data_IF_982063988312
#
_entry.id   IF_982063988312
#
_cell.length_a   1.000
_cell.length_b   1.000
_cell.length_c   1.000
_cell.angle_alpha   90.00
_cell.angle_beta   90.00
_cell.angle_gamma   90.00
#
_symmetry.space_group_name_H-M   'P 1'
#
loop_
_entity.id
_entity.type
_entity.pdbx_description
1 polymer ?
#
# COMPACT_ATOMS: atom_id res chain seq x y z
N UNK A 1 -2.56 -28.67 11.02
CA UNK A 1 -2.75 -27.33 12.02
C UNK A 1 -2.26 -26.98 13.03
N UNK A 2 -1.85 -26.25 13.35
CA UNK A 2 -1.32 -25.74 14.44
C UNK A 2 -1.76 -25.54 15.39
N UNK A 3 -1.67 -26.82 16.40
CA UNK A 3 -2.61 -26.90 17.82
C UNK A 3 -2.48 -25.56 19.02
N UNK A 4 -3.32 -25.68 19.95
CA UNK A 4 -3.24 -24.55 20.93
C UNK A 4 -1.89 -24.73 21.49
N UNK A 5 -1.97 -25.62 22.01
CA UNK A 5 -0.35 -26.26 22.34
C UNK A 5 0.94 -25.70 21.68
N UNK A 6 1.36 -25.90 20.93
CA UNK A 6 2.14 -25.22 19.89
C UNK A 6 2.17 -23.91 19.85
N UNK A 7 1.08 -23.16 20.04
CA UNK A 7 0.73 -21.96 20.36
C UNK A 7 1.33 -21.32 21.89
N UNK A 8 0.81 -22.49 22.84
CA UNK A 8 1.69 -21.50 23.54
C UNK A 8 3.01 -22.06 23.69
N UNK A 9 3.74 -22.94 23.35
CA UNK A 9 5.02 -23.05 23.20
C UNK A 9 5.67 -22.38 22.47
N UNK A 10 5.44 -21.55 21.20
CA UNK A 10 5.78 -20.66 20.50
C UNK A 10 5.86 -19.02 21.44
N UNK A 11 4.74 -18.68 22.24
CA UNK A 11 4.93 -17.68 22.93
C UNK A 11 5.98 -17.97 23.80
N UNK A 12 5.93 -18.55 24.19
CA UNK A 12 6.91 -19.03 25.69
C UNK A 12 8.65 -19.11 25.15
N UNK A 13 8.59 -19.27 23.57
CA UNK A 13 10.03 -19.15 23.14
C UNK A 13 10.33 -18.01 22.67
N UNK A 14 8.84 -17.08 22.51
CA UNK A 14 9.06 -15.69 22.17
C UNK A 14 9.55 -14.86 23.60
N UNK A 15 9.28 -14.92 24.53
CA UNK A 15 9.57 -14.52 26.14
C UNK A 15 10.70 -14.55 26.20
N UNK A 16 11.26 -16.28 26.29
CA UNK A 16 12.64 -16.90 26.55
C UNK A 16 13.55 -15.69 25.61
N UNK A 17 13.26 -15.35 24.41
CA UNK A 17 14.19 -15.21 23.71
C UNK A 17 14.43 -13.47 23.93
N UNK A 18 13.26 -12.65 24.57
CA UNK A 18 12.82 -11.31 24.96
C UNK A 18 14.09 -11.11 26.10
N UNK A 19 13.51 -11.73 27.39
CA UNK A 19 14.67 -12.22 28.42
C UNK A 19 16.09 -11.62 28.20
N UNK A 20 16.37 -12.89 27.43
CA UNK A 20 17.75 -13.06 27.63
C UNK A 20 18.11 -11.53 26.20
N UNK A 21 17.80 -11.54 25.35
CA UNK A 21 18.07 -9.93 25.30
C UNK A 21 18.38 -8.74 25.92
N UNK A 22 17.10 -8.95 26.78
CA UNK A 22 16.59 -7.30 28.24
C UNK A 22 17.77 -7.60 29.17
N UNK A 23 18.14 -8.65 29.24
CA UNK A 23 19.63 -8.93 30.15
C UNK A 23 21.17 -8.65 29.40
N UNK A 24 20.75 -8.20 28.17
CA UNK A 24 21.97 -7.48 27.30
C UNK A 24 22.74 -8.51 26.48
N UNK A 25 22.19 -9.89 26.31
CA UNK A 25 22.66 -10.56 25.92
C UNK A 25 22.34 -10.76 23.94
N UNK A 26 22.93 -11.50 23.64
CA UNK A 26 23.19 -11.62 21.58
C UNK A 26 22.84 -12.64 21.37
N UNK A 27 22.31 -13.52 20.60
CA UNK A 27 21.64 -14.09 19.64
C UNK A 27 21.73 -14.57 18.30
N UNK A 28 21.95 -15.82 17.69
CA UNK A 28 22.37 -16.09 16.36
C UNK A 28 21.47 -17.40 16.32
N UNK A 29 20.65 -18.14 15.02
CA UNK A 29 20.16 -18.86 14.85
C UNK A 29 20.79 -20.44 16.11
N UNK A 30 22.11 -20.47 15.60
CA UNK A 30 22.33 -21.73 16.31
C UNK A 30 22.59 -21.55 17.88
N UNK A 31 22.84 -20.39 18.66
CA UNK A 31 22.57 -20.09 19.93
C UNK A 31 21.12 -20.36 19.64
N UNK A 32 20.25 -19.62 19.71
CA UNK A 32 18.55 -19.59 20.11
C UNK A 32 18.29 -21.54 20.03
N UNK A 33 18.76 -22.36 18.77
CA UNK A 33 18.64 -23.79 18.70
C UNK A 33 19.28 -24.70 20.59
N UNK A 34 20.23 -24.35 20.71
CA UNK A 34 20.86 -24.89 21.90
C UNK A 34 20.17 -24.65 23.29
N UNK A 35 20.09 -23.38 23.37
CA UNK A 35 19.11 -22.37 24.53
C UNK A 35 17.73 -22.73 24.71
N UNK A 36 17.24 -22.49 23.21
CA UNK A 36 15.48 -22.55 23.38
C UNK A 36 15.20 -23.30 22.82
N UNK A 37 15.67 -24.39 22.37
CA UNK A 37 15.16 -25.17 20.76
C UNK A 37 14.54 -24.57 20.07
N UNK A 38 14.55 -23.57 19.38
CA UNK A 38 14.28 -22.31 18.76
C UNK A 38 14.55 -22.97 17.17
N UNK A 39 14.24 -23.43 16.61
CA UNK A 39 14.43 -23.99 14.85
C UNK A 39 14.42 -22.71 14.18
N UNK A 40 14.06 -21.39 14.35
CA UNK A 40 13.15 -20.34 13.58
C UNK A 40 13.04 -19.30 14.46
N UNK A 41 14.70 -18.79 14.83
CA UNK A 41 14.86 -17.49 15.59
C UNK A 41 14.52 -16.31 14.74
N UNK A 42 14.42 -16.14 13.51
CA UNK A 42 13.82 -14.84 13.11
C UNK A 42 12.43 -14.67 13.20
N UNK A 43 11.64 -15.82 13.11
CA UNK A 43 10.33 -15.43 13.08
C UNK A 43 10.13 -15.24 14.95
N UNK A 44 10.68 -15.64 15.97
CA UNK A 44 10.50 -14.82 17.41
C UNK A 44 10.61 -13.43 17.15
N UNK A 45 12.24 -13.10 16.69
CA UNK A 45 12.72 -11.84 16.38
C UNK A 45 11.34 -11.12 15.93
N UNK A 46 10.63 -11.01 14.55
CA UNK A 46 9.83 -10.92 14.28
C UNK A 46 8.47 -10.33 14.77
N UNK A 47 8.15 -11.06 15.43
CA UNK A 47 7.29 -11.39 16.56
C UNK A 47 7.20 -9.89 17.58
N UNK A 48 8.48 -10.26 18.24
CA UNK A 48 9.15 -9.40 19.36
C UNK A 48 9.10 -7.70 18.82
N UNK A 49 10.09 -7.90 17.24
CA UNK A 49 9.61 -6.28 16.68
C UNK A 49 8.22 -5.89 16.22
N UNK A 50 7.29 -6.65 15.99
CA UNK A 50 5.86 -6.21 16.04
C UNK A 50 5.21 -5.73 17.35
N UNK A 51 5.54 -6.29 18.13
CA UNK A 51 5.44 -5.59 19.55
C UNK A 51 6.30 -4.70 20.45
N UNK A 52 7.03 -3.91 19.30
CA UNK A 52 7.67 -2.77 19.67
C UNK A 52 9.12 -2.67 20.07
N UNK A 53 9.72 -3.95 20.30
CA UNK A 53 11.37 -4.43 20.52
C UNK A 53 12.17 -4.05 19.75
N UNK A 54 13.09 -3.11 20.23
CA UNK A 54 14.22 -2.54 19.10
C UNK A 54 15.32 -3.85 18.85
N UNK A 55 14.95 -4.68 18.15
CA UNK A 55 15.74 -5.88 17.96
C UNK A 55 16.71 -5.48 17.26
N UNK A 56 18.10 -5.03 16.62
CA UNK A 56 18.85 -4.70 15.80
C UNK A 56 19.55 -6.39 15.57
N UNK A 57 19.72 -6.53 14.16
CA UNK A 57 20.57 -7.60 13.34
C UNK A 57 21.99 -6.72 12.97
N UNK A 58 22.66 -7.67 13.43
CA UNK A 58 24.49 -7.35 12.78
C UNK A 58 24.92 -8.66 12.00
N UNK A 59 25.04 -8.84 10.53
CA UNK A 59 25.56 -9.89 10.14
C UNK A 59 27.10 -9.65 10.26
N UNK A 60 27.63 -11.31 10.82
CA UNK A 60 28.90 -11.90 11.36
C UNK A 60 29.01 -13.16 10.60
N UNK A 61 30.56 -12.98 10.47
CA UNK A 61 30.82 -14.17 9.60
C UNK A 61 30.81 -15.28 10.73
N UNK A 62 31.06 -16.65 10.12
CA UNK A 62 30.83 -17.92 10.62
C UNK A 62 31.39 -18.58 9.68
N UNK A 63 32.59 -19.35 10.58
CA UNK A 63 33.40 -20.37 9.40
C UNK A 63 34.28 -19.85 8.77
N UNK A 64 35.18 -20.63 8.00
CA UNK A 64 36.36 -20.31 7.15
C UNK A 64 35.56 -19.78 5.79
N UNK A 65 34.62 -20.38 5.91
CA UNK A 65 34.25 -20.03 3.89
C UNK A 65 33.48 -18.53 3.86
N UNK A 66 33.30 -17.31 4.66
CA UNK A 66 32.78 -16.29 4.58
C UNK A 66 30.98 -15.88 4.72
N UNK A 67 30.58 -17.51 5.14
CA UNK A 67 29.08 -17.45 5.18
C UNK A 67 29.05 -16.64 6.59
N UNK A 68 28.23 -15.48 6.08
CA UNK A 68 27.30 -14.94 7.47
C UNK A 68 25.88 -15.34 7.70
N UNK A 69 25.95 -15.11 9.23
CA UNK A 69 24.51 -14.93 9.84
C UNK A 69 24.10 -13.81 10.63
N UNK A 70 22.98 -13.51 10.86
CA UNK A 70 22.79 -12.62 11.62
C UNK A 70 22.55 -12.96 13.39
N UNK A 71 23.05 -11.75 14.18
CA UNK A 71 23.52 -11.68 15.01
C UNK A 71 22.23 -10.70 16.14
N UNK A 72 21.55 -11.14 16.55
CA UNK A 72 20.54 -10.33 17.10
C UNK A 72 20.97 -9.87 18.26
N UNK A 73 20.78 -8.50 18.85
CA UNK A 73 20.60 -7.63 20.03
C UNK A 73 19.89 -6.70 20.24
N UNK A 74 19.02 -6.90 21.51
CA UNK A 74 18.64 -5.48 21.91
C UNK A 74 19.28 -3.89 21.90
N UNK A 75 18.45 -3.09 20.73
CA UNK A 75 19.18 -1.65 21.23
C UNK A 75 18.70 -0.99 22.38
N UNK A 76 20.04 -0.06 23.01
CA UNK A 76 19.09 0.40 23.83
C UNK A 76 18.95 2.09 23.56
N UNK A 77 19.06 2.02 22.05
CA UNK A 77 18.75 3.32 20.93
C UNK A 77 17.20 3.09 21.28
N UNK A 78 16.52 4.25 20.82
CA UNK A 78 15.33 4.18 20.47
C UNK A 78 14.59 3.78 18.92
N UNK A 79 13.60 2.60 19.03
CA UNK A 79 13.67 1.51 18.07
C UNK A 79 14.10 2.33 16.92
N UNK A 80 14.19 1.78 15.73
CA UNK A 80 14.16 1.71 14.28
C UNK A 80 12.96 2.09 14.44
N UNK A 81 13.16 3.72 13.84
CA UNK A 81 12.04 4.54 13.76
C UNK A 81 10.91 3.98 13.43
N UNK A 82 9.65 3.79 14.03
CA UNK A 82 8.36 3.46 14.17
C UNK A 82 7.78 3.71 12.84
N UNK A 83 7.72 2.88 11.79
CA UNK A 83 8.00 2.93 10.21
C UNK A 83 6.43 3.01 10.00
N UNK A 84 6.06 3.64 9.22
CA UNK A 84 4.58 4.02 9.05
C UNK A 84 4.44 2.96 7.69
N UNK A 85 5.14 2.26 7.58
CA UNK A 85 4.93 0.70 6.81
C UNK A 85 4.73 -0.50 7.61
N UNK A 86 4.07 -1.54 7.03
CA UNK A 86 4.02 -2.49 7.41
C UNK A 86 5.08 -3.21 7.54
N UNK A 87 5.95 -4.51 8.16
CA UNK A 87 6.61 -5.27 7.72
C UNK A 87 6.56 -6.30 6.99
N UNK A 88 7.61 -6.82 6.25
CA UNK A 88 7.58 -7.99 5.32
C UNK A 88 7.25 -8.92 5.85
N UNK A 89 6.58 -9.93 5.81
CA UNK A 89 6.39 -11.08 6.14
C UNK A 89 6.52 -12.01 5.41
N UNK A 90 7.85 -12.34 5.23
CA UNK A 90 8.55 -13.09 4.41
C UNK A 90 7.39 -14.34 4.20
N UNK A 91 7.23 -15.26 5.33
CA UNK A 91 6.35 -16.42 5.32
C UNK A 91 5.25 -16.87 4.48
N UNK A 92 4.81 -15.70 4.25
CA UNK A 92 3.57 -15.52 3.49
C UNK A 92 3.70 -15.19 2.31
N UNK A 93 4.94 -14.99 1.69
CA UNK A 93 5.11 -14.88 0.30
C UNK A 93 5.17 -15.59 -0.35
N UNK A 94 4.37 -16.08 -1.68
CA UNK A 94 4.44 -17.29 -2.55
C UNK A 94 5.77 -17.27 -2.76
N UNK A 95 6.29 -18.76 -2.70
CA UNK A 95 8.04 -19.65 -3.25
C UNK A 95 7.72 -19.36 -4.71
N UNK A 96 6.88 -19.30 -5.39
CA UNK A 96 6.75 -19.38 -6.51
C UNK A 96 7.56 -17.82 -7.04
N UNK A 97 6.75 -16.71 -6.33
CA UNK A 97 7.08 -14.99 -6.88
C UNK A 97 8.78 -15.03 -5.83
N UNK A 98 9.19 -15.72 -4.49
CA UNK A 98 10.69 -15.72 -4.20
C UNK A 98 11.97 -16.14 -5.39
N UNK A 99 11.10 -17.50 -5.99
CA UNK A 99 11.90 -17.95 -6.77
C UNK A 99 12.59 -17.18 -8.23
N UNK A 100 11.87 -16.32 -8.40
CA UNK A 100 11.86 -14.77 -9.78
C UNK A 100 13.21 -14.30 -9.41
N UNK A 101 14.35 -14.09 -10.17
CA UNK A 101 15.04 -12.91 -10.12
C UNK A 101 14.46 -11.30 -10.21
N UNK A 102 13.41 -11.33 -10.13
CA UNK A 102 12.55 -10.25 -9.81
C UNK A 102 12.58 -8.96 -8.58
N UNK A 103 13.44 -9.26 -7.80
CA UNK A 103 13.42 -8.36 -6.88
C UNK A 103 14.51 -6.68 -6.47
N UNK A 104 13.82 -5.96 -5.75
CA UNK A 104 14.32 -5.25 -5.42
C UNK A 104 14.47 -4.84 -3.78
N UNK A 105 14.91 -3.77 -3.54
CA UNK A 105 14.69 -3.20 -2.23
C UNK A 105 13.80 -1.54 -2.38
N UNK A 106 13.31 -1.15 -1.66
CA UNK A 106 12.99 0.30 -1.44
C UNK A 106 12.82 1.22 -0.29
N UNK A 107 12.78 2.40 -0.65
CA UNK A 107 12.93 3.71 0.33
C UNK A 107 12.06 4.43 0.30
N UNK A 108 11.41 4.96 0.96
CA UNK A 108 10.66 6.14 1.32
C UNK A 108 11.39 7.89 1.37
N UNK A 109 11.26 8.21 -0.01
CA UNK A 109 11.97 9.23 -0.30
C UNK A 109 11.17 10.39 -0.73
N UNK A 110 11.55 11.61 0.20
CA UNK A 110 10.52 13.04 -0.52
C UNK A 110 10.76 13.46 -1.68
N UNK A 111 9.91 13.89 -2.52
CA UNK A 111 9.49 14.43 -3.59
C UNK A 111 8.70 15.04 -4.10
N UNK A 112 8.87 16.09 -4.33
CA UNK A 112 7.96 17.30 -4.28
C UNK A 112 7.03 17.47 -3.42
N UNK A 113 7.32 17.59 -2.33
CA UNK A 113 6.83 17.30 -1.40
C UNK A 113 5.99 15.82 -0.03
N UNK A 114 6.13 14.88 -1.02
CA UNK A 114 5.12 13.64 -1.13
C UNK A 114 6.37 12.42 -0.86
N UNK A 115 5.81 11.57 -0.03
CA UNK A 115 6.75 10.32 0.39
C UNK A 115 6.64 9.47 -0.99
N UNK A 116 7.83 9.23 -1.25
CA UNK A 116 7.32 8.49 -2.89
C UNK A 116 8.61 7.02 -2.65
N UNK A 117 7.78 5.49 -2.34
CA UNK A 117 8.43 4.51 -2.66
C UNK A 117 9.52 4.19 -3.61
N UNK A 118 10.58 4.57 -3.45
CA UNK A 118 11.49 4.39 -4.73
C UNK A 118 12.17 2.95 -4.67
N UNK A 119 12.19 2.26 -6.21
CA UNK A 119 13.24 0.95 -5.92
C UNK A 119 15.10 1.06 -6.08
N UNK A 120 15.45 0.56 -5.28
CA UNK A 120 17.17 0.56 -5.08
C UNK A 120 17.08 -0.91 -5.25
N UNK A 121 18.40 -1.04 -5.69
CA UNK A 121 19.38 -2.32 -6.06
C UNK A 121 19.92 -2.21 -4.46
N UNK A 122 20.26 -3.27 -3.76
CA UNK A 122 21.19 -3.72 -2.68
C UNK A 122 22.36 -3.12 -2.52
N UNK A 123 22.97 -2.74 -3.75
CA UNK A 123 24.44 -1.83 -3.87
C UNK A 123 24.22 -0.49 -2.86
N UNK A 124 22.46 -0.04 -2.90
CA UNK A 124 22.53 1.37 -2.64
C UNK A 124 22.10 2.30 -4.11
N UNK A 125 22.21 1.75 -5.06
CA UNK A 125 22.18 2.63 -6.69
C UNK A 125 20.46 2.18 -6.79
N UNK A 126 19.99 3.44 -7.65
CA UNK A 126 18.88 3.30 -7.86
C UNK A 126 18.61 1.89 -8.85
N UNK A 127 17.04 1.10 -8.69
CA UNK A 127 17.03 0.33 -9.56
C UNK A 127 15.57 0.72 -10.62
N UNK A 128 16.18 0.03 -12.09
CA UNK A 128 15.02 0.56 -13.24
C UNK A 128 14.20 -0.27 -13.09
N UNK A 129 12.96 -0.07 -13.71
CA UNK A 129 11.56 -1.32 -13.71
C UNK A 129 11.69 -1.63 -14.23
N UNK A 130 12.54 -1.61 -15.62
CA UNK A 130 12.36 -2.62 -17.06
C UNK A 130 14.06 -2.79 -17.25
N UNK A 131 14.82 -2.74 -16.43
CA UNK A 131 16.13 -3.34 -16.69
C UNK A 131 16.90 -4.40 -15.74
N UNK A 132 16.20 -5.56 -15.94
CA UNK A 132 16.84 -6.84 -15.12
C UNK A 132 18.08 -6.80 -14.64
N UNK A 133 19.33 -5.81 -14.96
CA UNK A 133 20.82 -6.27 -14.69
C UNK A 133 20.30 -5.45 -13.17
N UNK A 134 19.54 -4.23 -13.11
CA UNK A 134 19.28 -3.71 -11.11
C UNK A 134 18.58 -4.59 -10.44
N UNK A 135 17.60 -5.63 -10.61
CA UNK A 135 17.04 -6.52 -9.97
C UNK A 135 17.51 -8.06 -9.28
N UNK A 136 17.73 -8.41 -8.40
CA UNK A 136 18.31 -9.09 -7.51
C UNK A 136 17.38 -10.65 -7.08
N UNK A 137 17.60 -10.80 -6.24
CA UNK A 137 16.86 -12.25 -5.55
C UNK A 137 15.96 -12.03 -4.40
N UNK A 138 15.23 -12.56 -4.58
CA UNK A 138 14.33 -12.28 -3.33
C UNK A 138 15.24 -12.24 -2.00
N UNK A 139 15.87 -13.73 -1.53
CA UNK A 139 17.16 -13.51 -0.32
C UNK A 139 17.70 -12.70 -0.21
N UNK A 140 18.27 -12.26 -1.47
CA UNK A 140 19.35 -10.69 -1.40
C UNK A 140 19.05 -9.34 -0.73
N UNK A 141 17.65 -9.54 -1.34
CA UNK A 141 16.96 -8.08 -1.56
C UNK A 141 16.42 -8.41 0.38
N UNK A 142 15.66 -9.62 0.73
CA UNK A 142 15.01 -9.39 1.99
C UNK A 142 16.59 -9.92 3.10
N UNK A 143 17.65 -10.18 2.78
CA UNK A 143 19.01 -9.72 3.76
C UNK A 143 19.10 -8.52 4.11
N UNK A 144 19.01 -7.36 2.58
CA UNK A 144 19.29 -6.09 2.69
C UNK A 144 18.03 -5.53 3.84
N UNK A 145 16.85 -5.85 3.72
CA UNK A 145 16.03 -5.28 4.24
C UNK A 145 16.68 -5.37 5.84
N UNK A 146 16.58 -7.33 6.01
CA UNK A 146 16.44 -7.46 7.56
C UNK A 146 17.70 -6.94 8.24
N UNK A 147 18.93 -6.49 7.50
CA UNK A 147 19.98 -5.44 8.42
C UNK A 147 19.98 -4.19 8.30
N UNK A 148 18.53 -3.97 8.03
CA UNK A 148 17.83 -2.02 7.79
C UNK A 148 18.37 -1.58 6.91
N UNK A 149 19.12 -1.88 5.66
CA UNK A 149 19.47 -1.16 4.48
C UNK A 149 18.15 -1.02 3.63
N UNK A 150 17.02 -0.95 4.37
CA UNK A 150 15.96 -0.24 3.14
C UNK A 150 14.54 -0.59 4.52
N UNK A 151 13.95 0.30 3.38
CA UNK A 151 11.99 0.09 4.35
C UNK A 151 11.11 -1.18 4.12
N UNK A 152 11.79 -1.83 2.80
CA UNK A 152 11.17 -3.35 2.91
C UNK A 152 11.35 -3.62 1.23
N UNK A 153 11.03 -4.65 0.76
CA UNK A 153 10.87 -5.47 -1.00
C UNK A 153 10.39 -5.13 -1.68
N UNK A 154 10.20 -5.13 -3.02
CA UNK A 154 9.64 -4.71 -4.10
C UNK A 154 9.74 -6.02 -4.71
N UNK A 155 8.85 -6.15 -5.84
CA UNK A 155 8.65 -7.17 -6.95
C UNK A 155 8.42 -5.89 -8.06
N UNK A 156 9.19 -6.41 -8.97
CA UNK A 156 9.49 -6.02 -10.33
C UNK A 156 8.48 -6.72 -11.73
N UNK A 157 7.28 -6.46 -12.28
CA UNK A 157 6.42 -6.96 -13.08
C UNK A 157 7.67 -7.20 -14.33
N UNK A 158 8.45 -7.85 -14.66
CA UNK A 158 9.15 -8.15 -16.03
C UNK A 158 8.24 -8.41 -17.20
N UNK A 159 8.34 -7.94 -18.34
CA UNK A 159 8.10 -8.14 -19.31
C UNK A 159 7.54 -9.65 -19.94
N UNK A 160 6.69 -10.12 -20.17
CA UNK A 160 6.47 -11.61 -20.43
C UNK A 160 6.45 -12.22 -19.52
N UNK A 161 6.50 -11.86 -17.91
CA UNK A 161 6.58 -12.58 -17.06
C UNK A 161 5.69 -13.02 -16.63
N UNK A 162 4.48 -13.37 -17.25
CA UNK A 162 3.04 -13.93 -16.84
C UNK A 162 2.63 -13.81 -15.40
N UNK A 163 2.79 -13.08 -14.90
CA UNK A 163 2.23 -12.00 -13.55
C UNK A 163 1.72 -10.50 -13.97
N UNK A 164 0.31 -10.24 -13.27
CA UNK A 164 -0.18 -9.19 -13.25
C UNK A 164 -0.57 -8.97 -11.96
N UNK A 165 -0.26 -7.31 -11.55
CA UNK A 165 -0.21 -6.91 -10.36
C UNK A 165 -1.72 -5.79 -10.53
N UNK A 166 -2.45 -5.85 -9.64
CA UNK A 166 -3.30 -5.16 -9.25
C UNK A 166 -3.07 -4.38 -8.15
N UNK A 167 -3.69 -3.11 -8.21
CA UNK A 167 -3.07 -2.45 -7.21
C UNK A 167 -4.64 -1.50 -6.72
N UNK A 168 -4.87 -1.75 -5.19
CA UNK A 168 -6.56 -0.96 -4.96
C UNK A 168 -6.02 0.21 -3.97
N UNK A 169 -5.87 1.43 -4.67
CA UNK A 169 -5.50 2.47 -3.42
C UNK A 169 -6.37 2.96 -2.73
N UNK A 170 -6.33 2.98 -1.29
CA UNK A 170 -7.04 3.76 -0.07
C UNK A 170 -8.63 3.01 -0.31
N UNK A 171 -8.32 1.85 -0.13
CA UNK A 171 -9.47 0.92 -0.48
C UNK A 171 -9.90 -0.05 0.97
N UNK A 172 -9.45 0.09 1.94
CA UNK A 172 -9.30 -0.40 3.44
C UNK A 172 -9.91 0.34 4.34
N UNK A 173 -10.92 0.21 5.38
CA UNK A 173 -11.74 1.19 6.18
C UNK A 173 -11.17 1.31 7.28
N UNK A 174 -11.55 2.16 7.80
CA UNK A 174 -11.13 2.24 9.60
C UNK A 174 -10.92 1.68 9.95
N UNK A 175 -12.20 0.26 9.97
CA UNK A 175 -12.90 -0.37 10.45
C UNK A 175 -11.90 -1.73 10.20
N UNK A 176 -10.98 -1.85 8.85
CA UNK A 176 -10.46 -2.60 8.72
C UNK A 176 -11.50 -3.25 7.01
N UNK A 177 -12.65 -3.08 6.84
CA UNK A 177 -13.35 -3.51 5.73
C UNK A 177 -12.83 -3.08 4.50
N UNK A 178 -12.98 -3.74 3.47
CA UNK A 178 -12.71 -3.34 2.14
C UNK A 178 -14.08 -2.40 1.30
N UNK A 179 -13.57 -1.56 0.66
CA UNK A 179 -14.81 -0.59 0.18
C UNK A 179 -15.26 -1.34 -1.11
N UNK A 180 -16.65 -2.02 -0.93
CA UNK A 180 -17.29 -2.67 -1.63
C UNK A 180 -16.98 -3.55 -2.73
N UNK A 181 -16.66 -2.25 -3.62
CA UNK A 181 -16.18 -2.45 -5.13
C UNK A 181 -14.75 -3.30 -5.23
N UNK A 182 -14.01 -3.06 -3.95
CA UNK A 182 -12.42 -3.26 -3.81
C UNK A 182 -12.72 -4.96 -3.71
N UNK A 183 -13.90 -5.15 -2.85
CA UNK A 183 -14.14 -6.61 -2.26
C UNK A 183 -14.58 -8.08 -3.61
N UNK A 184 -15.40 -7.26 -4.43
CA UNK A 184 -15.82 -7.75 -5.62
C UNK A 184 -14.37 -7.93 -6.64
N UNK A 185 -13.28 -7.02 -6.98
CA UNK A 185 -12.69 -7.39 -7.27
C UNK A 185 -11.57 -8.49 -7.02
N UNK A 186 -11.54 -8.66 -4.98
CA UNK A 186 -10.41 -9.12 -5.25
C UNK A 186 -10.90 -10.72 -4.71
N UNK A 187 -11.81 -10.85 -4.85
CA UNK A 187 -12.97 -12.02 -4.60
C UNK A 187 -12.90 -12.49 -6.61
N UNK A 188 -13.15 -11.72 -7.20
CA UNK A 188 -12.98 -12.17 -8.89
C UNK A 188 -11.74 -12.58 -9.24
N UNK A 189 -10.73 -12.24 -8.82
CA UNK A 189 -9.19 -12.47 -9.03
C UNK A 189 -9.23 -13.66 -8.09
N UNK A 190 -9.33 -13.73 -6.94
CA UNK A 190 -8.94 -14.96 -5.96
C UNK A 190 -7.82 -15.63 -6.28
N UNK A 191 -6.88 -14.82 -5.83
CA UNK A 191 -5.27 -15.02 -5.95
C UNK A 191 -4.87 -14.42 -4.48
N UNK A 192 -3.67 -14.26 -4.56
CA UNK A 192 -2.47 -13.93 -3.91
C UNK A 192 -2.73 -13.08 -3.38
N UNK A 193 -3.18 -12.29 -2.19
CA UNK A 193 -3.51 -10.93 -2.00
C UNK A 193 -3.47 -10.24 -0.31
N UNK A 194 -2.29 -9.13 -0.78
CA UNK A 194 -2.03 -8.27 0.44
C UNK A 194 -2.00 -6.74 0.65
N UNK A 195 -2.58 -6.55 2.62
CA UNK A 195 -1.94 -5.26 2.24
C UNK A 195 -0.77 -4.62 1.57
N UNK A 196 -1.21 -3.42 0.99
CA UNK A 196 0.19 -2.30 0.77
C UNK A 196 0.52 -2.13 1.72
N UNK A 197 1.82 -1.63 1.70
CA UNK A 197 2.70 -1.05 2.98
C UNK A 197 2.19 -0.08 3.99
N UNK A 198 1.32 1.30 3.29
CA UNK A 198 0.50 1.95 4.11
C UNK A 198 -0.50 1.16 5.22
N UNK A 199 -1.14 -0.05 5.06
CA UNK A 199 -1.95 -0.86 5.21
C UNK A 199 -3.67 -0.33 5.15
N UNK A 200 -3.23 0.75 3.95
CA UNK A 200 -4.94 1.33 3.26
C UNK A 200 -5.34 0.70 2.05
N UNK A 201 -4.40 0.18 1.38
CA UNK A 201 -4.81 -0.31 -0.21
C UNK A 201 -4.12 -2.14 -0.01
N UNK A 202 -4.93 -2.58 -0.68
CA UNK A 202 -4.49 -4.05 -1.42
C UNK A 202 -3.98 -4.19 -2.69
N UNK A 203 -3.17 -5.01 -2.90
CA UNK A 203 -2.36 -5.51 -4.19
C UNK A 203 -2.85 -6.85 -4.05
N UNK A 204 -3.13 -7.27 -5.36
CA UNK A 204 -3.52 -8.84 -5.92
C UNK A 204 -2.60 -8.66 -6.85
N UNK A 205 -1.99 -10.07 -6.90
CA UNK A 205 -0.85 -10.34 -7.86
C UNK A 205 -1.53 -11.87 -8.46
N UNK A 206 -1.54 -11.54 -9.46
CA UNK A 206 -1.99 -12.99 -10.12
C UNK A 206 -1.38 -13.41 -11.48
N UNK A 207 -1.56 -14.71 -11.99
CA UNK A 207 -0.76 -15.26 -13.14
C UNK A 207 -1.61 -15.22 -14.23
N UNK A 208 -1.39 -13.89 -15.35
CA UNK A 208 -2.32 -13.97 -16.14
C UNK A 208 -1.04 -13.40 -17.36
N UNK A 209 -1.99 -13.36 -18.52
CA UNK A 209 -0.88 -11.91 -20.10
C UNK A 209 -2.00 -11.15 -19.97
N UNK A 210 -1.22 -10.03 -20.37
CA UNK A 210 -1.76 -8.62 -20.08
C UNK A 210 -0.89 -7.76 -21.02
N UNK A 211 -1.43 -7.37 -22.37
CA UNK A 211 0.00 -6.89 -23.56
C UNK A 211 0.22 -5.39 -22.16
N UNK A 212 -0.77 -4.49 -22.13
CA UNK A 212 -0.95 -3.17 -21.96
C UNK A 212 -1.76 -2.75 -20.32
N UNK A 213 -1.19 -2.17 -19.60
CA UNK A 213 -1.52 -1.64 -18.37
C UNK A 213 -2.77 -0.82 -18.27
N UNK A 214 -3.80 -1.23 -17.69
CA UNK A 214 -4.98 -0.33 -17.40
C UNK A 214 -4.87 0.68 -15.86
N UNK A 215 -5.91 1.61 -15.85
CA UNK A 215 -6.32 2.26 -14.74
C UNK A 215 -7.50 3.20 -14.89
N UNK A 216 -8.20 3.22 -14.18
CA UNK A 216 -9.41 3.69 -13.74
C UNK A 216 -10.03 4.06 -12.05
N UNK A 217 -9.14 5.44 -11.89
CA UNK A 217 -9.26 6.04 -10.37
C UNK A 217 -8.41 5.36 -9.89
N UNK A 218 -8.72 4.72 -8.54
CA UNK A 218 -8.33 4.27 -7.58
C UNK A 218 -7.64 2.77 -8.15
N UNK A 219 -7.96 2.03 -9.30
CA UNK A 219 -7.73 0.94 -9.67
C UNK A 219 -6.69 1.20 -10.92
N UNK A 220 -5.38 0.07 -10.77
CA UNK A 220 -4.55 0.50 -11.19
C UNK A 220 -4.34 -1.32 -11.15
N UNK A 221 -3.82 -1.64 -12.87
CA UNK A 221 -3.54 -3.01 -13.26
C UNK A 221 -2.20 -2.72 -14.40
N UNK A 222 -1.20 -3.49 -14.12
CA UNK A 222 0.26 -3.72 -14.23
C UNK A 222 0.87 -4.90 -15.03
N UNK A 223 1.18 -5.19 -16.19
CA UNK A 223 1.35 -6.59 -16.39
C UNK A 223 3.33 -6.27 -17.10
N UNK A 224 3.61 -4.97 -16.76
CA UNK A 224 5.19 -5.08 -16.73
C UNK A 224 5.56 -3.43 -16.37
N UNK A 225 6.89 -3.27 -16.44
CA UNK A 225 7.07 -1.78 -16.15
C UNK A 225 6.56 -1.00 -14.91
N UNK A 226 6.49 -1.87 -14.47
CA UNK A 226 6.14 -1.52 -12.83
C UNK A 226 7.11 -2.10 -12.00
N UNK A 227 6.77 -1.86 -10.33
CA UNK A 227 7.21 -2.65 -9.15
C UNK A 227 6.35 -2.55 -8.22
N UNK A 228 5.88 -3.02 -7.34
CA UNK A 228 4.73 -3.27 -6.46
C UNK A 228 6.15 -3.54 -4.80
N UNK A 229 5.85 -2.39 -3.88
CA UNK A 229 6.07 -3.11 -2.61
C UNK A 229 5.67 -4.36 -2.28
N UNK A 230 6.43 -5.44 -1.48
CA UNK A 230 5.73 -6.44 -0.94
C UNK A 230 5.67 -6.72 -0.01
N UNK A 231 4.64 -7.00 1.30
CA UNK A 231 4.64 -7.04 2.59
C UNK A 231 4.34 -8.46 3.25
N UNK A 232 3.80 -9.16 2.55
CA UNK A 232 3.26 -10.81 2.52
C UNK A 232 2.51 -10.48 4.07
N UNK A 233 2.04 -8.96 4.41
CA UNK A 233 0.74 -8.89 5.31
C UNK A 233 -0.63 -9.44 4.42
N UNK A 234 -1.07 -10.77 4.82
CA UNK A 234 -2.03 -11.27 3.80
C UNK A 234 -3.37 -10.51 4.53
N UNK A 235 -4.38 -10.10 2.98
CA UNK A 235 -5.53 -10.10 3.45
C UNK A 235 -6.57 -11.12 3.36
N UNK A 236 -7.33 -12.02 4.45
CA UNK A 236 -7.74 -12.52 4.85
C UNK A 236 -6.79 -14.40 4.98
N UNK A 237 -7.19 -15.58 4.34
CA UNK A 237 -6.20 -16.63 3.55
C UNK A 237 -5.43 -16.33 2.49
N UNK A 238 -6.00 -15.72 1.54
CA UNK A 238 -5.48 -15.85 0.36
C UNK A 238 -3.53 -15.37 0.41
N UNK A 239 -3.11 -16.47 0.32
CA UNK A 239 -1.74 -16.67 0.31
C UNK A 239 -1.01 -17.46 -1.09
N UNK A 240 -2.07 -17.65 -1.95
CA UNK A 240 -1.85 -18.38 -2.96
C UNK A 240 -1.75 -17.57 -4.49
N UNK A 241 -0.17 -17.74 -5.09
CA UNK A 241 -0.50 -16.86 -6.48
C UNK A 241 -1.18 -18.08 -7.23
N UNK A 242 -2.72 -17.68 -7.95
CA UNK A 242 -3.35 -18.09 -8.75
C UNK A 242 -3.42 -17.78 -10.42
N UNK A 243 -3.69 -18.42 -11.29
CA UNK A 243 -3.84 -18.17 -12.60
C UNK A 243 -5.47 -18.00 -12.68
N UNK A 244 -5.86 -16.47 -13.18
CA UNK A 244 -6.79 -16.49 -13.61
C UNK A 244 -6.90 -15.16 -14.82
N UNK A 245 -6.53 -15.55 -16.10
CA UNK A 245 -6.61 -15.10 -17.48
C UNK A 245 -8.19 -14.08 -17.43
N UNK A 246 -9.30 -14.70 -17.32
CA UNK A 246 -10.64 -14.54 -17.18
C UNK A 246 -11.07 -13.29 -16.44
N UNK A 247 -10.61 -14.04 -15.37
CA UNK A 247 -10.91 -12.36 -14.40
C UNK A 247 -10.15 -10.85 -14.80
N UNK A 248 -8.54 -11.16 -15.32
CA UNK A 248 -7.96 -9.96 -15.74
C UNK A 248 -8.89 -9.40 -16.73
N UNK A 249 -9.35 -9.81 -18.02
CA UNK A 249 -9.53 -9.63 -19.03
C UNK A 249 -11.14 -9.16 -18.76
N UNK A 250 -11.95 -9.74 -18.06
CA UNK A 250 -13.71 -8.89 -17.43
C UNK A 250 -12.99 -7.59 -16.70
N UNK A 251 -11.80 -7.62 -16.09
CA UNK A 251 -11.98 -6.72 -15.03
C UNK A 251 -11.54 -5.15 -16.31
N UNK A 252 -10.24 -5.72 -17.31
CA UNK A 252 -9.45 -4.82 -18.20
C UNK A 252 -10.95 -4.09 -18.70
N UNK A 253 -11.86 -5.06 -19.11
CA UNK A 253 -12.96 -5.11 -19.91
C UNK A 253 -13.77 -4.07 -19.42
N UNK A 254 -14.45 -4.09 -17.99
CA UNK A 254 -14.90 -3.55 -17.13
C UNK A 254 -14.33 -2.24 -17.48
N UNK A 255 -13.42 -1.74 -16.95
CA UNK A 255 -12.21 -0.76 -16.71
C UNK A 255 -12.52 0.48 -18.10
N UNK A 256 -12.18 -0.50 -19.44
CA UNK A 256 -12.82 -0.07 -20.87
C UNK A 256 -13.87 0.36 -21.16
N UNK A 257 -14.77 -0.59 -20.55
CA UNK A 257 -16.46 0.05 -20.92
C UNK A 257 -16.72 1.09 -19.94
N UNK A 258 -16.16 1.37 -18.96
CA UNK A 258 -16.24 2.68 -17.69
C UNK A 258 -15.65 3.85 -18.53
N UNK A 259 -14.69 3.73 -18.68
CA UNK A 259 -13.73 4.85 -19.57
C UNK A 259 -15.18 5.16 -21.22
N UNK A 260 -15.51 3.98 -21.83
CA UNK A 260 -16.17 4.14 -22.93
C UNK A 260 -17.66 5.14 -21.98
N UNK A 261 -18.26 4.33 -21.43
CA UNK A 261 -19.43 4.79 -20.86
C UNK A 261 -18.83 6.11 -20.17
N UNK A 262 -17.68 6.44 -19.72
CA UNK A 262 -17.06 7.77 -19.44
C UNK A 262 -17.43 9.23 -20.33
N UNK A 263 -18.11 8.71 -21.59
CA UNK A 263 -18.37 9.69 -22.07
C UNK A 263 -20.15 10.18 -22.46
N UNK A 264 -20.52 8.90 -22.01
CA UNK A 264 -21.75 9.44 -21.93
C UNK A 264 -22.38 8.87 -21.12
N UNK A 265 -23.46 9.57 -19.82
CA UNK A 265 -23.92 10.20 -18.88
C UNK A 265 -24.65 8.22 -18.47
N UNK A 266 -24.41 7.62 -17.54
CA UNK A 266 -24.54 6.36 -16.72
C UNK A 266 -25.96 6.63 -15.52
N UNK A 267 -27.23 6.38 -15.83
CA UNK A 267 -28.29 6.47 -15.26
C UNK A 267 -28.01 4.95 -13.79
N UNK A 268 -28.17 5.70 -12.42
CA UNK A 268 -27.95 4.72 -11.25
C UNK A 268 -29.30 4.27 -11.19
N UNK A 269 -29.95 2.74 -10.65
CA UNK A 269 -30.98 2.92 -9.70
C UNK A 269 -31.49 3.90 -9.08
N UNK A 270 -32.12 5.26 -8.91
CA UNK A 270 -32.37 6.39 -8.06
C UNK A 270 -32.72 7.78 -9.12
N UNK A 271 -32.26 7.45 -10.02
CA UNK A 271 -32.07 8.58 -11.79
C UNK A 271 -31.08 9.52 -11.42
N UNK A 272 -30.00 9.22 -10.67
CA UNK A 272 -28.82 9.82 -11.07
C UNK A 272 -27.72 9.62 -12.08
N UNK A 273 -27.24 10.37 -12.75
CA UNK A 273 -26.17 9.52 -13.93
C UNK A 273 -24.98 10.06 -13.25
N UNK A 274 -24.19 8.67 -12.77
CA UNK A 274 -22.69 8.58 -13.07
C UNK A 274 -21.89 8.92 -14.06
N UNK A 275 -21.26 10.46 -13.68
CA UNK A 275 -20.23 10.96 -14.61
C UNK A 275 -18.83 10.23 -13.67
N UNK A 276 -17.91 10.32 -14.96
CA UNK A 276 -16.08 9.85 -14.56
C UNK A 276 -16.03 11.89 -14.21
N UNK A 277 -14.72 11.31 -13.06
CA UNK A 277 -14.37 12.62 -12.55
C UNK A 277 -14.18 13.90 -13.72
N UNK A 278 -13.33 13.71 -14.63
CA UNK A 278 -12.96 15.13 -15.87
C UNK A 278 -14.39 15.61 -16.14
N UNK A 279 -15.67 14.60 -16.80
CA UNK A 279 -16.77 14.55 -17.04
C UNK A 279 -17.92 15.43 -15.97
N UNK A 280 -17.56 15.06 -14.95
CA UNK A 280 -18.17 15.80 -13.47
C UNK A 280 -17.40 17.32 -13.43
N UNK A 281 -16.27 17.40 -13.77
CA UNK A 281 -16.07 18.73 -13.72
C UNK A 281 -15.97 19.48 -14.72
N UNK A 282 -16.04 19.40 -15.67
CA UNK A 282 -16.94 19.62 -17.06
C UNK A 282 -18.25 20.20 -16.72
N UNK A 283 -18.99 19.33 -16.82
CA UNK A 283 -20.44 19.55 -15.72
C UNK A 283 -20.55 20.05 -14.74
N UNK A 284 -19.97 20.81 -14.39
CA UNK A 284 -19.77 21.46 -13.09
C UNK A 284 -19.51 22.98 -13.76
N UNK A 285 -18.75 23.14 -13.87
CA UNK A 285 -18.17 24.17 -15.35
C UNK A 285 -19.05 24.78 -16.07
N UNK A 286 -20.11 23.76 -16.46
CA UNK A 286 -21.19 24.47 -17.70
C UNK A 286 -22.22 24.53 -17.10
N UNK A 287 -22.57 23.76 -15.56
CA UNK A 287 -23.96 24.60 -14.89
C UNK A 287 -24.42 25.69 -15.32
N UNK A 288 -25.28 25.99 -14.08
CA UNK A 288 -25.86 27.46 -13.98
C UNK A 288 -25.00 28.52 -12.79
N UNK A 289 -24.69 27.57 -12.17
CA UNK A 289 -23.80 28.26 -11.26
C UNK A 289 -22.01 27.91 -11.32
N UNK A 290 -21.61 27.27 -12.81
CA UNK A 290 -20.67 26.67 -13.14
C UNK A 290 -19.34 28.28 -13.13
N UNK A 291 -20.03 29.25 -13.51
CA UNK A 291 -18.73 30.51 -13.33
C UNK A 291 -18.01 30.33 -11.96
N UNK A 292 -19.16 30.10 -10.88
CA UNK A 292 -19.01 30.35 -9.45
C UNK A 292 -17.45 29.05 -9.64
N UNK A 293 -18.27 27.62 -10.00
CA UNK A 293 -17.24 26.83 -9.81
C UNK A 293 -15.70 26.46 -10.08
N UNK A 294 -16.01 27.24 -11.40
CA UNK A 294 -14.66 27.90 -12.02
C UNK A 294 -13.54 28.72 -11.42
N UNK A 295 -14.39 29.49 -10.94
CA UNK A 295 -13.47 30.68 -10.50
C UNK A 295 -12.74 30.34 -9.09
N UNK A 296 -13.83 29.38 -8.35
CA UNK A 296 -13.49 28.71 -6.69
C UNK A 296 -12.36 27.25 -7.44
N UNK A 297 -12.53 26.37 -8.56
CA UNK A 297 -11.75 26.07 -9.02
C UNK A 297 -10.45 26.38 -9.00
N UNK A 298 -9.88 27.35 -10.31
CA UNK A 298 -9.00 27.96 -10.56
C UNK A 298 -8.18 28.72 -9.49
N UNK A 299 -8.81 28.61 -7.79
CA UNK A 299 -8.65 29.19 -6.38
C UNK A 299 -8.88 30.65 -6.04
N UNK A 300 -9.76 31.17 -7.38
CA UNK A 300 -10.43 32.16 -6.74
C UNK A 300 -11.05 32.30 -5.40
N UNK A 301 -10.97 33.44 -4.58
CA UNK A 301 -11.59 33.28 -3.08
C UNK A 301 -12.43 34.75 -3.05
N UNK A 302 -12.41 35.68 -4.08
CA UNK A 302 -12.84 37.39 -3.77
C UNK A 302 -14.66 37.37 -3.52
N UNK A 303 -15.39 36.12 -3.44
CA UNK A 303 -16.69 36.33 -3.54
C UNK A 303 -16.77 35.75 -1.54
N UNK A 304 -15.27 35.78 -1.06
CA UNK A 304 -15.40 34.57 0.58
C UNK A 304 -14.61 35.26 1.47
N UNK A 305 -15.13 35.88 2.78
CA UNK A 305 -14.04 36.70 3.88
C UNK A 305 -13.15 35.68 3.74
N UNK A 306 -13.02 34.63 3.89
CA UNK A 306 -11.40 33.47 3.88
C UNK A 306 -11.50 32.47 2.96
N UNK A 307 -10.20 32.26 2.65
CA UNK A 307 -10.01 30.69 2.36
C UNK A 307 -10.51 29.27 2.99
N UNK A 308 -11.18 29.65 3.93
CA UNK A 308 -11.84 28.83 4.52
C UNK A 308 -13.28 28.28 3.95
N UNK A 309 -13.72 29.62 4.42
CA UNK A 309 -14.78 29.41 3.54
C UNK A 309 -15.14 29.40 1.83
N UNK A 310 -14.27 29.56 1.05
CA UNK A 310 -14.14 29.83 -0.10
C UNK A 310 -13.76 27.98 -0.27
N UNK A 311 -12.97 27.22 0.62
CA UNK A 311 -13.10 26.01 0.98
C UNK A 311 -14.07 24.71 1.20
N UNK A 312 -14.94 25.36 1.72
CA UNK A 312 -16.34 24.76 2.03
C UNK A 312 -17.32 25.24 1.14
N UNK A 313 -17.21 25.77 0.61
CA UNK A 313 -18.14 26.56 -0.91
C UNK A 313 -17.47 25.56 -2.20
N UNK A 314 -16.41 25.67 -2.52
CA UNK A 314 -16.32 24.40 -3.29
C UNK A 314 -16.65 23.39 -2.96
N UNK A 315 -16.14 22.72 -1.49
CA UNK A 315 -16.83 21.08 -1.21
C UNK A 315 -18.07 20.97 -1.35
N UNK A 316 -18.61 22.02 -1.25
CA UNK A 316 -20.33 21.93 -1.28
C UNK A 316 -20.84 21.47 -2.23
N UNK A 317 -19.87 22.41 -3.38
CA UNK A 317 -20.33 22.23 -4.71
C UNK A 317 -20.05 20.58 -5.26
N UNK A 318 -19.28 20.26 -4.80
CA UNK A 318 -18.16 18.97 -5.10
C UNK A 318 -19.23 18.09 -4.62
N UNK A 319 -19.74 18.01 -3.57
CA UNK A 319 -20.53 17.00 -3.26
C UNK A 319 -22.06 16.92 -3.75
N UNK A 320 -22.42 18.03 -4.04
CA UNK A 320 -23.37 17.94 -4.68
C UNK A 320 -23.46 17.27 -6.13
N UNK A 321 -22.29 17.40 -6.73
CA UNK A 321 -21.70 17.01 -8.14
C UNK A 321 -21.32 15.36 -7.78
N UNK A 322 -20.99 14.70 -6.74
CA UNK A 322 -20.37 13.37 -6.22
C UNK A 322 -21.47 13.09 -5.67
N UNK A 323 -22.99 12.81 -5.36
CA UNK A 323 -24.15 12.67 -4.83
C UNK A 323 -23.67 12.27 -3.02
N UNK A 324 -22.77 13.35 -2.64
CA UNK A 324 -22.66 12.97 -0.99
C UNK A 324 -21.79 12.16 -0.79
N UNK A 325 -20.90 11.59 -1.93
CA UNK A 325 -19.19 10.79 -1.50
C UNK A 325 -18.24 11.96 -1.39
N UNK A 326 -18.17 11.73 -0.10
CA UNK A 326 -17.63 12.65 0.42
C UNK A 326 -15.63 12.56 0.09
N UNK A 327 -15.36 10.82 -0.14
CA UNK A 327 -14.05 10.91 -0.67
C UNK A 327 -13.81 11.15 -1.99
N UNK A 328 -14.44 10.88 -2.81
CA UNK A 328 -14.36 11.44 -4.23
C UNK A 328 -14.58 12.94 -4.10
N UNK A 329 -15.43 13.65 -3.52
CA UNK A 329 -15.11 15.47 -3.41
C UNK A 329 -13.67 15.79 -2.62
N UNK A 330 -13.41 15.08 -1.45
CA UNK A 330 -12.09 14.91 -1.50
C UNK A 330 -11.09 15.07 -2.36
N UNK A 331 -10.90 13.88 -3.55
CA UNK A 331 -10.25 13.73 -4.18
C UNK A 331 -10.59 14.78 -5.14
N UNK A 332 -11.24 15.48 -5.59
CA UNK A 332 -11.82 16.65 -6.60
C UNK A 332 -11.03 17.82 -5.83
N UNK A 333 -11.59 17.84 -4.65
CA UNK A 333 -11.00 19.25 -4.24
C UNK A 333 -9.38 19.00 -4.19
N UNK A 334 -8.80 18.32 -4.15
CA UNK A 334 -7.09 18.03 -4.24
C UNK A 334 -6.81 18.57 -5.69
N UNK A 335 -7.44 18.43 -6.28
CA UNK A 335 -7.10 18.93 -8.03
C UNK A 335 -7.06 20.41 -8.41
N UNK A 336 -8.14 20.62 -7.26
CA UNK A 336 -8.55 22.52 -7.26
C UNK A 336 -7.46 23.06 -6.84
N UNK A 337 -7.26 24.23 -7.64
CA UNK A 337 -6.16 25.21 -7.12
C UNK A 337 -6.15 26.05 -5.91
N UNK A 338 -7.63 25.54 -5.07
CA UNK A 338 -7.63 26.06 -3.83
C UNK A 338 -6.99 25.05 -2.85
N UNK A 339 -6.53 24.03 -3.05
CA UNK A 339 -6.28 22.81 -2.30
C UNK A 339 -4.48 23.10 -1.94
N UNK A 340 -4.06 23.34 -0.95
CA UNK A 340 -3.12 24.20 0.06
C UNK A 340 -2.59 23.11 1.41
N UNK A 341 -1.09 23.15 1.49
CA UNK A 341 -0.60 22.08 2.89
C UNK A 341 -1.60 22.05 3.89
N UNK A 342 -2.46 22.94 4.06
CA UNK A 342 -3.48 22.84 5.30
C UNK A 342 -4.40 21.91 5.10
N UNK A 343 -5.01 21.82 3.73
CA UNK A 343 -5.68 20.39 3.40
C UNK A 343 -4.77 19.31 3.42
N UNK A 344 -3.90 19.36 2.62
CA UNK A 344 -2.99 17.96 2.11
C UNK A 344 -2.57 17.15 4.15
N UNK A 345 -1.73 18.03 4.23
CA UNK A 345 -1.56 18.06 5.79
C UNK A 345 -2.53 17.74 7.30
N UNK A 346 -3.34 18.32 6.82
CA UNK A 346 -4.29 18.10 8.23
C UNK A 346 -5.79 17.52 8.20
N UNK A 347 -5.69 16.47 8.50
CA UNK A 347 -6.99 15.00 8.79
C UNK A 347 -8.01 15.95 9.24
N UNK A 348 -7.21 16.49 10.15
CA UNK A 348 -8.38 17.09 11.04
C UNK A 348 -9.37 18.59 10.97
N UNK A 349 -8.89 19.20 9.43
CA UNK A 349 -9.00 20.28 8.65
C UNK A 349 -9.90 19.77 7.92
N UNK A 350 -10.05 17.95 7.31
CA UNK A 350 -10.52 17.38 6.01
C UNK A 350 -11.66 17.49 7.15
N UNK A 351 -11.63 16.69 7.89
CA UNK A 351 -13.13 16.06 8.82
C UNK A 351 -13.81 17.22 9.27
N UNK A 352 -13.13 18.34 10.00
CA UNK A 352 -13.93 19.72 10.28
C UNK A 352 -14.84 20.37 9.40
N UNK A 353 -14.23 20.32 7.87
CA UNK A 353 -14.67 20.96 6.71
C UNK A 353 -15.99 19.60 6.18
N UNK A 354 -15.83 18.31 6.74
CA UNK A 354 -17.07 17.78 6.01
C UNK A 354 -18.07 17.76 7.36
N UNK A 355 -17.80 17.49 8.26
CA UNK A 355 -18.61 17.67 9.44
C UNK A 355 -19.07 18.79 9.81
N UNK A 356 -18.75 20.11 9.52
CA UNK A 356 -19.32 21.56 9.10
C UNK A 356 -20.85 21.04 7.89
N UNK A 357 -20.22 20.60 6.86
CA UNK A 357 -20.83 20.55 5.57
C UNK A 357 -22.20 19.64 6.14
N UNK A 358 -22.18 18.39 6.75
CA UNK A 358 -23.07 17.51 7.32
C UNK A 358 -23.83 18.68 7.96
N UNK A 359 -23.78 19.36 8.83
CA UNK A 359 -24.55 19.79 9.93
C UNK A 359 -25.16 21.02 9.38
N UNK A 360 -24.34 21.68 7.80
CA UNK A 360 -25.31 22.67 7.03
C UNK A 360 -25.66 22.23 6.11
N UNK A 361 -26.51 20.69 6.60
CA UNK A 361 -27.17 19.75 5.14
C UNK A 361 -28.99 20.34 5.74
N UNK A 362 -29.29 20.26 6.58
CA UNK A 362 -30.35 20.55 7.40
C UNK A 362 -30.73 21.87 7.35
N UNK A 363 -31.99 22.04 5.75
CA UNK A 363 -32.59 23.01 5.52
C UNK A 363 -31.86 24.27 4.47
#
# INVERSE_FOLDING_TARGET
MTTASDRATWNTQKLDVLRHLQAGHTLTQDEARALFGIMRLASRIEELRREGWNIVTEMIPVGQNGAKVGRYSLSKEEPRRESPYLPVAAENIPDELKALPQWVVWHAVKRGGKMTKQPYQVSGHSAKVNDPATWTTFDRAFEAYEAGGAEGVGFVFAQGGGIVGVDLDTCVQEDGELHPKAQLIVEALGSYTEYSVSGKGIHVLVRAELARGKRNGPIEIYPHNRYFTVTGSIYEDRTELTSNQQAIDALVEAISLAKKKGKEPIATAGGFQYLGNDALIEKAKNAKNGEKFSRLWEGGISDYPSHSEANLALLSMLLYWTNGDEDRAAILFEQSALCREKWTERADYRRFCFDRLRKGATA
#
